data_IF_284500940139
#
_entry.id   IF_284500940139
#
_cell.length_a   1.000
_cell.length_b   1.000
_cell.length_c   1.000
_cell.angle_alpha   90.00
_cell.angle_beta   90.00
_cell.angle_gamma   90.00
#
_symmetry.space_group_name_H-M   'P 1'
#
loop_
_entity.id
_entity.type
_entity.pdbx_description
1 polymer ?
#
# COMPACT_ATOMS: atom_id res chain seq x y z
N UNK A 1 -8.71 15.04 -12.69
CA UNK A 1 -9.15 13.98 -13.64
C UNK A 1 -8.51 13.45 -14.75
N UNK A 2 -7.06 13.10 -14.44
CA UNK A 2 -6.30 12.82 -15.18
C UNK A 2 -6.97 11.07 -15.41
N UNK A 3 -7.25 10.99 -16.65
CA UNK A 3 -7.15 9.79 -17.92
C UNK A 3 -5.86 9.73 -18.28
N UNK A 4 -4.78 8.37 -17.46
CA UNK A 4 -3.84 7.83 -17.92
C UNK A 4 -5.33 6.80 -19.25
N UNK A 5 -4.58 7.17 -20.42
CA UNK A 5 -4.79 5.80 -21.59
C UNK A 5 -3.60 4.72 -21.24
N UNK A 6 -4.33 4.25 -20.34
CA UNK A 6 -3.22 2.47 -20.50
C UNK A 6 -3.44 2.35 -22.17
N UNK A 7 -2.46 2.56 -22.78
CA UNK A 7 -2.83 1.88 -24.20
C UNK A 7 -2.24 0.18 -23.92
N UNK A 8 -3.22 -0.65 -24.27
CA UNK A 8 -3.48 -1.62 -23.84
C UNK A 8 -2.46 -2.33 -25.61
N UNK A 9 -0.99 -2.46 -25.21
CA UNK A 9 -0.05 -3.12 -25.74
C UNK A 9 -0.82 -4.58 -25.87
N UNK A 10 -0.60 -5.65 -26.89
CA UNK A 10 -1.20 -6.91 -27.02
C UNK A 10 -0.11 -7.52 -26.13
N UNK A 11 -0.21 -8.61 -25.62
CA UNK A 11 1.00 -9.22 -24.86
C UNK A 11 2.20 -10.04 -25.68
N UNK A 12 1.83 -10.08 -26.77
CA UNK A 12 2.42 -10.28 -27.71
C UNK A 12 3.79 -9.58 -28.34
N UNK A 13 3.54 -8.06 -27.80
CA UNK A 13 4.16 -7.12 -27.87
C UNK A 13 5.52 -6.93 -26.97
N UNK A 14 4.89 -7.15 -25.62
CA UNK A 14 5.83 -7.37 -24.79
C UNK A 14 6.76 -8.42 -24.52
N UNK A 15 5.93 -9.73 -24.73
CA UNK A 15 6.76 -10.85 -25.22
C UNK A 15 8.29 -10.50 -26.22
N UNK A 16 7.51 -10.19 -27.34
CA UNK A 16 8.97 -9.89 -28.17
C UNK A 16 9.91 -8.74 -27.89
N UNK A 17 9.11 -7.69 -27.07
CA UNK A 17 10.44 -6.99 -26.54
C UNK A 17 11.62 -7.33 -25.25
N UNK A 18 10.85 -8.40 -24.92
CA UNK A 18 12.00 -9.19 -23.64
C UNK A 18 12.86 -10.05 -24.79
N UNK A 19 12.12 -10.40 -25.47
CA UNK A 19 12.90 -11.55 -26.37
C UNK A 19 13.97 -10.96 -27.47
N UNK A 20 13.50 -9.55 -28.05
CA UNK A 20 14.31 -8.85 -28.45
C UNK A 20 15.74 -8.42 -27.65
N UNK A 21 15.46 -7.87 -26.28
CA UNK A 21 16.76 -7.58 -25.60
C UNK A 21 17.41 -8.62 -24.97
N UNK A 22 16.89 -9.59 -25.07
CA UNK A 22 17.91 -11.11 -24.38
C UNK A 22 18.56 -11.24 -26.15
N UNK A 23 17.83 -11.44 -27.45
CA UNK A 23 18.82 -11.59 -28.44
C UNK A 23 19.95 -10.14 -28.68
N UNK A 24 19.62 -8.93 -28.23
CA UNK A 24 20.31 -7.86 -28.66
C UNK A 24 21.54 -7.91 -27.34
N UNK A 25 21.61 -8.59 -26.12
CA UNK A 25 22.29 -8.45 -25.37
C UNK A 25 23.29 -10.16 -25.54
N UNK A 26 23.24 -10.80 -26.55
CA UNK A 26 23.62 -12.24 -26.54
C UNK A 26 24.58 -11.95 -28.11
N UNK A 27 23.60 -10.93 -29.03
CA UNK A 27 24.16 -10.45 -30.49
C UNK A 27 26.01 -10.11 -29.58
N UNK A 28 25.29 -9.14 -28.56
CA UNK A 28 26.72 -8.30 -28.02
C UNK A 28 27.71 -8.85 -27.80
N UNK A 29 27.64 -10.29 -27.09
CA UNK A 29 28.37 -10.96 -26.38
C UNK A 29 29.18 -11.58 -27.50
N UNK A 30 28.55 -12.14 -29.04
CA UNK A 30 28.84 -12.83 -30.05
C UNK A 30 29.87 -12.03 -30.73
N UNK A 31 29.42 -10.83 -31.32
CA UNK A 31 30.27 -9.80 -31.78
C UNK A 31 30.86 -9.01 -31.23
N UNK A 32 31.04 -9.15 -29.86
CA UNK A 32 32.39 -8.46 -29.08
C UNK A 32 33.91 -9.14 -29.81
N UNK A 33 34.63 -8.24 -29.92
CA UNK A 33 35.80 -8.28 -30.32
C UNK A 33 36.84 -8.51 -29.10
N UNK A 34 36.25 -8.85 -27.62
CA UNK A 34 37.08 -9.33 -26.46
C UNK A 34 36.64 -10.38 -26.21
N UNK A 35 37.14 -11.26 -26.04
CA UNK A 35 36.27 -12.64 -25.44
C UNK A 35 35.48 -12.53 -23.96
N UNK A 36 34.35 -12.36 -23.99
CA UNK A 36 32.99 -12.55 -22.58
C UNK A 36 33.16 -13.36 -21.67
N UNK A 37 33.50 -13.50 -20.55
CA UNK A 37 33.21 -14.19 -19.57
C UNK A 37 32.41 -14.13 -18.58
N UNK A 38 31.47 -15.09 -18.25
CA UNK A 38 30.40 -15.09 -17.08
C UNK A 38 30.63 -15.34 -16.02
N UNK A 39 30.72 -14.93 -14.50
CA UNK A 39 30.68 -15.65 -13.47
C UNK A 39 29.37 -15.62 -12.98
N UNK A 40 29.01 -16.71 -12.51
CA UNK A 40 27.93 -16.95 -11.55
C UNK A 40 28.31 -16.82 -10.06
N UNK A 41 28.24 -15.73 -9.53
CA UNK A 41 28.19 -15.48 -8.23
C UNK A 41 27.92 -14.67 -7.62
N UNK A 42 28.08 -14.33 -6.37
CA UNK A 42 28.77 -15.30 -5.36
C UNK A 42 27.81 -16.25 -4.62
N UNK A 43 28.14 -16.90 -3.93
CA UNK A 43 27.13 -18.12 -3.77
C UNK A 43 26.02 -18.05 -3.30
N UNK A 44 24.62 -18.49 -3.69
CA UNK A 44 23.29 -18.56 -3.69
C UNK A 44 23.02 -17.05 -4.78
N UNK A 45 24.10 -17.13 -6.09
CA UNK A 45 23.57 -16.78 -6.93
C UNK A 45 22.70 -17.71 -7.85
N UNK A 46 21.92 -16.81 -8.59
CA UNK A 46 20.89 -17.44 -9.48
C UNK A 46 20.64 -17.20 -11.08
N UNK A 47 21.64 -17.93 -12.00
CA UNK A 47 21.42 -17.54 -13.38
C UNK A 47 20.49 -18.52 -13.79
N UNK A 48 18.98 -18.27 -13.52
CA UNK A 48 17.89 -19.07 -14.80
C UNK A 48 16.94 -18.13 -15.43
N UNK A 49 16.56 -19.27 -16.15
CA UNK A 49 15.23 -18.82 -16.90
C UNK A 49 16.53 -18.26 -18.66
N UNK A 50 16.57 -16.90 -19.03
CA UNK A 50 17.11 -16.18 -19.91
C UNK A 50 18.34 -15.98 -19.59
N UNK A 51 19.03 -15.40 -18.58
CA UNK A 51 20.37 -15.44 -17.83
C UNK A 51 20.99 -17.16 -18.12
N UNK A 52 20.46 -17.56 -17.87
CA UNK A 52 20.62 -19.23 -17.64
C UNK A 52 21.34 -19.34 -19.78
N UNK A 53 20.39 -18.65 -20.74
CA UNK A 53 20.42 -18.69 -22.24
C UNK A 53 21.96 -17.80 -22.20
N UNK A 54 21.89 -16.79 -21.67
CA UNK A 54 23.11 -15.82 -22.49
C UNK A 54 24.57 -16.44 -21.38
N UNK A 55 24.44 -17.25 -20.50
CA UNK A 55 25.46 -17.75 -20.07
C UNK A 55 26.11 -18.95 -21.10
N UNK A 56 25.43 -19.50 -21.80
CA UNK A 56 25.51 -20.36 -23.24
C UNK A 56 25.82 -19.91 -24.46
N UNK A 57 25.88 -18.53 -24.13
CA UNK A 57 26.84 -18.01 -25.84
C UNK A 57 27.74 -17.07 -25.10
N UNK A 58 28.01 -16.93 -23.94
CA UNK A 58 29.65 -16.68 -23.62
C UNK A 58 30.60 -17.41 -24.13
N UNK A 59 31.87 -16.94 -23.88
CA UNK A 59 32.76 -18.08 -24.57
C UNK A 59 33.42 -18.44 -23.55
N UNK A 60 33.18 -18.27 -22.28
CA UNK A 60 33.44 -18.81 -21.59
C UNK A 60 33.15 -18.67 -19.85
N UNK A 61 32.82 -19.80 -19.12
CA UNK A 61 31.63 -19.04 -17.51
C UNK A 61 31.77 -19.55 -16.68
N UNK A 62 31.92 -19.34 -15.07
CA UNK A 62 32.31 -19.85 -14.09
C UNK A 62 31.35 -19.68 -13.59
N UNK A 63 31.22 -20.49 -12.08
CA UNK A 63 29.73 -21.19 -10.86
C UNK A 63 30.85 -20.93 -10.11
N UNK A 64 30.23 -20.01 -8.76
CA UNK A 64 30.53 -20.16 -7.44
C UNK A 64 29.30 -21.51 -6.67
N UNK A 65 30.07 -22.26 -5.53
CA UNK A 65 29.80 -22.97 -4.67
C UNK A 65 28.34 -22.56 -4.27
N UNK A 66 27.33 -23.21 -4.34
CA UNK A 66 26.08 -22.84 -3.85
C UNK A 66 25.00 -21.91 -5.13
N UNK A 67 25.65 -21.47 -6.20
CA UNK A 67 24.57 -20.82 -7.23
C UNK A 67 24.91 -21.49 -8.55
N UNK A 68 23.21 -21.34 -8.52
CA UNK A 68 22.93 -22.24 -9.59
C UNK A 68 22.28 -21.61 -11.15
N UNK A 69 22.40 -22.50 -12.05
CA UNK A 69 22.41 -22.59 -13.44
C UNK A 69 21.00 -23.12 -13.62
N UNK A 70 20.10 -22.65 -14.86
CA UNK A 70 19.04 -23.59 -15.57
C UNK A 70 17.55 -23.34 -15.54
N UNK A 71 16.56 -23.88 -15.39
CA UNK A 71 15.33 -23.44 -15.25
C UNK A 71 14.84 -22.82 -16.57
N UNK A 72 15.39 -22.82 -17.58
CA UNK A 72 15.18 -21.92 -18.53
C UNK A 72 13.43 -22.11 -19.36
N UNK A 73 13.05 -22.92 -18.91
CA UNK A 73 11.23 -23.42 -19.66
C UNK A 73 11.19 -23.07 -20.94
N UNK A 74 10.54 -22.03 -21.01
CA UNK A 74 10.65 -21.71 -22.73
C UNK A 74 11.80 -20.63 -23.54
N UNK A 75 12.76 -21.57 -24.20
CA UNK A 75 13.72 -20.62 -24.96
C UNK A 75 13.24 -19.41 -25.27
N UNK A 76 13.91 -18.35 -24.99
CA UNK A 76 13.59 -16.58 -24.75
C UNK A 76 14.87 -16.31 -25.97
N UNK A 77 15.86 -16.69 -26.24
CA UNK A 77 16.71 -16.27 -27.41
C UNK A 77 16.10 -17.26 -28.69
N UNK A 78 16.27 -16.82 -29.99
CA UNK A 78 15.93 -16.50 -31.22
C UNK A 78 16.48 -18.24 -31.64
N UNK A 79 15.32 -19.04 -31.84
CA UNK A 79 15.98 -20.41 -32.45
C UNK A 79 16.58 -20.31 -33.68
N UNK A 80 16.26 -19.42 -34.58
CA UNK A 80 16.91 -19.00 -35.94
C UNK A 80 18.39 -18.61 -35.71
N UNK A 81 18.61 -18.00 -34.80
CA UNK A 81 19.90 -17.41 -34.78
C UNK A 81 21.13 -18.44 -33.84
N UNK A 82 20.23 -18.60 -32.68
CA UNK A 82 20.83 -18.66 -31.45
C UNK A 82 20.93 -20.96 -31.07
N UNK A 83 20.04 -21.43 -32.07
CA UNK A 83 19.10 -22.71 -31.54
C UNK A 83 20.31 -24.14 -32.08
N UNK A 84 21.64 -23.44 -32.47
CA UNK A 84 22.55 -24.63 -32.60
C UNK A 84 22.82 -24.64 -30.98
N UNK A 85 23.53 -23.37 -30.63
CA UNK A 85 23.50 -23.56 -29.17
C UNK A 85 22.84 -24.58 -27.89
N UNK A 86 21.44 -24.70 -28.14
CA UNK A 86 20.94 -25.38 -27.02
C UNK A 86 20.44 -26.47 -27.56
N UNK A 87 21.40 -27.54 -28.64
CA UNK A 87 21.21 -28.74 -29.00
C UNK A 87 21.72 -29.86 -28.19
N UNK A 88 21.46 -30.80 -28.78
CA UNK A 88 21.86 -32.04 -27.40
C UNK A 88 21.83 -31.61 -26.00
N UNK A 89 22.93 -32.17 -25.28
CA UNK A 89 22.74 -32.43 -23.77
C UNK A 89 22.92 -31.08 -23.12
N UNK A 90 23.09 -29.94 -23.88
CA UNK A 90 22.70 -28.43 -23.35
C UNK A 90 21.12 -27.94 -22.86
N UNK A 91 20.81 -28.76 -24.13
CA UNK A 91 19.61 -28.16 -23.93
C UNK A 91 18.31 -28.99 -22.90
N UNK A 92 18.65 -30.63 -22.91
CA UNK A 92 17.95 -31.36 -21.57
C UNK A 92 18.35 -30.85 -20.48
N UNK A 93 19.43 -30.35 -20.43
CA UNK A 93 20.37 -29.73 -18.97
C UNK A 93 19.45 -28.26 -18.56
N UNK A 94 19.42 -27.43 -19.00
CA UNK A 94 18.99 -25.85 -19.32
C UNK A 94 17.01 -26.37 -18.30
N UNK A 95 16.76 -26.95 -18.58
CA UNK A 95 15.17 -27.51 -18.12
C UNK A 95 15.21 -27.79 -16.58
N UNK A 96 16.58 -27.77 -16.17
CA UNK A 96 16.62 -28.59 -14.99
C UNK A 96 17.52 -27.44 -13.85
N UNK A 97 17.32 -27.19 -12.75
CA UNK A 97 18.64 -26.27 -12.22
C UNK A 97 19.53 -27.52 -11.42
N UNK A 98 21.21 -26.77 -11.49
CA UNK A 98 22.30 -27.24 -11.31
C UNK A 98 23.21 -26.34 -10.43
N UNK A 99 23.80 -26.49 -9.90
CA UNK A 99 23.92 -25.93 -8.39
C UNK A 99 25.89 -26.38 -8.32
N UNK A 100 27.37 -25.28 -8.75
CA UNK A 100 28.26 -25.42 -8.19
C UNK A 100 28.82 -26.18 -9.43
N UNK A 101 29.37 -27.44 -8.75
CA UNK A 101 30.33 -28.55 -9.58
C UNK A 101 29.63 -29.49 -10.19
N UNK A 102 28.14 -29.35 -9.93
CA UNK A 102 26.85 -30.06 -11.00
C UNK A 102 26.92 -29.68 -12.10
N UNK A 103 26.65 -28.23 -12.28
CA UNK A 103 26.72 -27.31 -13.78
C UNK A 103 28.08 -27.85 -14.20
N UNK A 104 29.23 -27.98 -13.67
CA UNK A 104 29.83 -27.97 -14.43
C UNK A 104 30.40 -29.87 -15.18
N UNK A 105 29.56 -30.66 -14.34
CA UNK A 105 29.59 -31.86 -14.75
C UNK A 105 28.61 -32.05 -15.42
N UNK A 106 27.60 -31.30 -15.76
CA UNK A 106 26.58 -31.07 -16.64
C UNK A 106 26.79 -30.38 -18.06
N UNK A 107 27.67 -30.04 -18.30
CA UNK A 107 28.41 -29.13 -19.24
C UNK A 107 27.94 -27.52 -19.62
N UNK A 108 26.93 -27.01 -18.51
CA UNK A 108 26.13 -26.16 -18.58
C UNK A 108 27.15 -24.69 -18.06
N UNK A 109 28.74 -24.99 -17.64
CA UNK A 109 29.60 -23.91 -17.42
C UNK A 109 30.76 -24.92 -17.36
N UNK A 110 31.87 -23.70 -17.65
CA UNK A 110 33.08 -24.10 -18.27
C UNK A 110 33.93 -24.63 -16.98
N UNK A 111 33.68 -23.69 -15.98
CA UNK A 111 35.02 -23.87 -14.91
C UNK A 111 34.01 -23.93 -13.40
N UNK A 112 34.58 -24.31 -12.12
CA UNK A 112 34.21 -24.30 -11.12
C UNK A 112 34.99 -23.26 -10.36
N UNK A 113 34.95 -21.96 -9.96
CA UNK A 113 35.09 -20.53 -9.52
C UNK A 113 34.21 -20.05 -8.36
N UNK A 114 35.41 -20.64 -7.23
CA UNK A 114 34.58 -20.39 -6.05
C UNK A 114 34.63 -18.37 -5.89
N UNK A 115 35.30 -18.02 -6.19
CA UNK A 115 35.38 -16.49 -5.94
C UNK A 115 36.05 -16.08 -7.25
N UNK A 116 35.62 -14.56 -7.65
CA UNK A 116 35.70 -13.73 -9.00
C UNK A 116 37.06 -13.89 -9.05
N UNK A 117 38.03 -13.70 -8.24
CA UNK A 117 39.34 -13.91 -8.29
C UNK A 117 39.83 -14.89 -9.16
N UNK A 118 39.11 -16.23 -8.48
CA UNK A 118 39.83 -17.83 -9.10
C UNK A 118 39.22 -17.86 -10.56
N UNK A 119 38.11 -16.93 -10.67
CA UNK A 119 37.73 -17.21 -12.13
C UNK A 119 38.67 -16.61 -12.98
N UNK A 120 38.90 -14.64 -12.55
CA UNK A 120 39.71 -14.11 -13.97
C UNK A 120 40.96 -14.70 -13.76
N UNK A 121 41.78 -15.71 -12.53
CA UNK A 121 42.97 -15.83 -13.07
C UNK A 121 43.08 -16.95 -13.80
N UNK A 122 41.97 -17.75 -14.17
CA UNK A 122 42.04 -18.91 -14.74
C UNK A 122 41.39 -18.67 -16.27
N UNK A 123 40.85 -17.63 -16.28
CA UNK A 123 41.01 -17.28 -17.89
C UNK A 123 41.76 -17.00 -18.84
N UNK A 124 41.62 -17.64 -20.32
CA UNK A 124 42.69 -18.26 -21.28
C UNK A 124 43.36 -15.93 -21.29
N UNK A 125 44.21 -15.81 -21.50
CA UNK A 125 45.08 -14.72 -21.98
C UNK A 125 45.67 -13.90 -20.59
N UNK A 126 44.70 -13.91 -19.64
CA UNK A 126 44.91 -13.58 -18.82
C UNK A 126 46.84 -13.64 -17.69
N UNK A 127 47.58 -13.16 -17.87
CA UNK A 127 49.15 -13.34 -17.14
C UNK A 127 48.39 -13.08 -16.13
N UNK A 128 49.24 -13.97 -15.44
CA UNK A 128 49.04 -14.52 -13.64
C UNK A 128 50.56 -14.69 -12.97
N UNK A 129 50.88 -13.66 -11.80
CA UNK A 129 52.16 -13.60 -11.23
C UNK A 129 51.78 -14.50 -9.67
N UNK A 130 52.72 -15.88 -9.15
CA UNK A 130 53.04 -16.32 -8.22
C UNK A 130 53.45 -15.44 -7.34
N UNK A 131 52.73 -14.47 -6.24
CA UNK A 131 53.22 -13.80 -5.04
C UNK A 131 53.56 -14.60 -4.05
N UNK A 132 54.30 -14.60 -2.74
CA UNK A 132 54.45 -15.44 -2.02
C UNK A 132 54.22 -14.34 -0.50
N UNK A 133 52.99 -14.06 0.24
CA UNK A 133 52.84 -13.32 1.17
C UNK A 133 52.28 -14.38 2.67
N UNK A 134 53.11 -13.98 3.28
CA UNK A 134 52.53 -15.02 4.40
C UNK A 134 53.15 -15.76 4.40
N UNK A 135 53.87 -16.38 3.52
CA UNK A 135 53.97 -18.00 4.09
C UNK A 135 53.03 -18.75 2.77
N UNK A 136 52.33 -18.21 2.41
CA UNK A 136 51.11 -18.81 1.50
C UNK A 136 51.37 -18.11 -0.06
N UNK A 137 51.27 -19.32 -1.41
CA UNK A 137 51.33 -18.34 -2.26
C UNK A 137 50.11 -18.22 -3.12
N UNK A 138 49.98 -17.04 -3.39
CA UNK A 138 48.60 -16.12 -4.13
C UNK A 138 49.24 -15.92 -5.41
N UNK A 139 48.32 -16.74 -6.57
CA UNK A 139 48.77 -16.30 -7.94
C UNK A 139 47.66 -15.12 -7.89
N UNK A 140 48.11 -14.09 -8.52
CA UNK A 140 47.45 -12.43 -8.41
C UNK A 140 47.67 -12.60 -10.14
N UNK A 141 46.82 -11.83 -10.78
CA UNK A 141 46.39 -11.07 -12.17
C UNK A 141 47.36 -10.21 -12.20
N UNK A 142 48.31 -9.85 -13.33
CA UNK A 142 49.30 -8.61 -13.54
C UNK A 142 48.23 -7.94 -14.38
N UNK A 143 47.23 -7.99 -14.53
CA UNK A 143 46.08 -7.05 -15.41
C UNK A 143 45.78 -6.34 -14.67
N UNK A 144 45.09 -5.45 -14.99
CA UNK A 144 44.61 -3.90 -13.99
C UNK A 144 43.24 -4.44 -14.00
N UNK A 145 42.64 -4.85 -13.16
CA UNK A 145 40.72 -5.31 -13.37
C UNK A 145 40.39 -4.38 -13.07
N UNK A 146 39.16 -3.34 -13.47
CA UNK A 146 38.36 -2.39 -13.77
C UNK A 146 37.05 -2.93 -13.54
N UNK A 147 36.59 -2.56 -12.04
CA UNK A 147 35.00 -3.03 -11.46
C UNK A 147 34.44 -1.52 -12.05
N UNK A 148 33.28 -1.79 -12.83
CA UNK A 148 32.02 -1.03 -13.35
C UNK A 148 31.25 -1.26 -12.52
N UNK A 149 30.22 -0.05 -11.75
CA UNK A 149 29.29 -0.43 -11.05
C UNK A 149 28.06 -0.10 -12.17
N UNK A 150 27.08 -0.83 -12.02
CA UNK A 150 25.65 0.02 -11.97
C UNK A 150 25.17 1.15 -11.73
N UNK A 151 24.82 1.79 -12.73
CA UNK A 151 24.26 3.23 -12.25
C UNK A 151 23.14 2.92 -11.14
N UNK A 152 22.57 3.77 -10.27
CA UNK A 152 21.95 3.77 -8.91
C UNK A 152 20.94 4.10 -9.80
N UNK A 153 20.20 4.03 -10.81
CA UNK A 153 19.08 4.01 -10.92
C UNK A 153 18.51 2.96 -11.60
N UNK A 154 19.56 1.95 -12.31
CA UNK A 154 19.66 0.42 -12.62
C UNK A 154 19.55 -0.01 -11.66
N UNK A 155 20.39 -0.19 -10.40
CA UNK A 155 20.53 -1.25 -9.74
C UNK A 155 18.96 -0.97 -8.46
N UNK A 156 18.61 0.25 -8.64
CA UNK A 156 17.09 0.27 -8.06
C UNK A 156 16.07 -0.56 -9.15
N UNK A 157 15.56 -0.33 -10.33
CA UNK A 157 15.03 -0.87 -11.12
C UNK A 157 15.33 -2.92 -11.16
N UNK A 158 16.29 -2.76 -11.09
CA UNK A 158 16.76 -4.79 -10.62
C UNK A 158 16.32 -5.13 -9.48
N UNK A 159 16.51 -4.31 -8.29
CA UNK A 159 16.16 -4.55 -7.20
C UNK A 159 14.48 -4.54 -7.11
N UNK A 160 14.14 -3.60 -7.89
CA UNK A 160 12.61 -3.59 -7.72
C UNK A 160 12.10 -4.88 -8.50
N UNK A 161 12.66 -5.17 -9.68
CA UNK A 161 12.63 -6.44 -10.54
C UNK A 161 12.42 -7.87 -9.54
N UNK A 162 13.07 -7.72 -8.59
CA UNK A 162 13.10 -9.09 -7.67
C UNK A 162 11.38 -9.64 -6.91
N UNK A 163 11.22 -10.66 -7.41
CA UNK A 163 9.85 -11.23 -6.92
C UNK A 163 9.69 -10.86 -5.52
N UNK A 164 10.46 -10.64 -4.35
CA UNK A 164 10.23 -10.61 -3.58
C UNK A 164 9.56 -9.24 -2.88
N UNK A 165 10.11 -8.44 -3.66
CA UNK A 165 10.28 -6.96 -3.66
C UNK A 165 9.46 -6.49 -4.53
N UNK A 166 9.06 -6.77 -5.50
CA UNK A 166 7.82 -6.26 -6.52
C UNK A 166 6.51 -6.73 -5.73
N UNK A 167 6.46 -7.87 -5.00
CA UNK A 167 5.39 -8.38 -4.30
C UNK A 167 4.52 -7.36 -2.82
N UNK A 168 6.09 -7.17 -2.20
CA UNK A 168 6.29 -6.14 -1.11
C UNK A 168 5.71 -4.92 -1.25
N UNK A 169 5.91 -3.90 -2.29
CA UNK A 169 5.92 -2.94 -2.90
C UNK A 169 4.25 -2.50 -3.25
N UNK A 170 3.91 -3.43 -3.96
CA UNK A 170 2.64 -3.92 -4.15
C UNK A 170 1.77 -4.02 -3.22
N UNK A 171 1.57 -4.49 -2.19
CA UNK A 171 1.12 -5.09 -1.41
C UNK A 171 1.00 -4.15 -0.48
N UNK A 172 2.44 -3.28 -0.01
CA UNK A 172 2.06 -2.31 0.84
C UNK A 172 1.87 -1.10 0.37
N UNK A 173 2.20 -0.97 -0.51
CA UNK A 173 2.12 0.43 -1.72
C UNK A 173 -0.01 0.49 -1.55
N UNK A 174 -0.26 -0.46 -1.87
CA UNK A 174 -2.05 -0.78 -2.24
C UNK A 174 -2.64 -0.61 -0.59
N UNK A 175 -2.16 -1.07 0.12
CA UNK A 175 -2.38 -1.02 1.90
C UNK A 175 -2.03 0.49 2.27
N UNK A 176 -1.28 1.25 1.84
CA UNK A 176 -1.09 2.74 2.06
C UNK A 176 -2.10 3.37 1.50
N UNK A 177 -2.29 3.33 0.20
CA UNK A 177 -3.29 3.96 -0.13
C UNK A 177 -5.08 3.48 -0.16
N UNK A 178 -5.15 2.41 0.31
CA UNK A 178 -6.27 1.98 1.03
C UNK A 178 -6.69 2.70 2.44
N UNK A 179 -5.57 2.95 3.64
CA UNK A 179 -4.96 3.72 4.46
C UNK A 179 -5.38 4.67 4.56
N UNK A 180 -4.79 5.83 3.64
CA UNK A 180 -4.84 7.30 3.14
C UNK A 180 -6.22 7.81 3.06
N UNK A 181 -6.65 6.65 1.92
CA UNK A 181 -8.28 7.30 1.52
C UNK A 181 -9.05 6.98 2.77
N UNK A 182 -8.86 6.58 3.40
CA UNK A 182 -10.08 6.16 4.86
C UNK A 182 -9.13 7.20 6.45
N UNK A 183 -8.64 7.60 6.02
CA UNK A 183 -7.81 8.33 7.26
C UNK A 183 -7.87 10.11 7.17
N UNK A 184 -8.13 10.18 5.78
CA UNK A 184 -8.11 11.50 5.86
C UNK A 184 -6.81 12.33 6.12
N UNK A 185 -5.87 11.94 5.99
CA UNK A 185 -4.51 12.25 6.66
C UNK A 185 -3.71 13.28 5.87
N UNK A 186 -2.71 13.38 6.21
CA UNK A 186 -1.91 15.12 5.46
C UNK A 186 -1.85 14.45 3.80
N UNK A 187 -1.97 13.25 3.62
CA UNK A 187 -1.52 12.98 1.83
C UNK A 187 -0.07 12.03 1.78
N UNK A 188 0.97 11.90 2.80
CA UNK A 188 2.14 11.64 3.08
C UNK A 188 1.90 9.88 2.88
N UNK A 189 0.86 9.04 3.25
CA UNK A 189 1.06 7.57 3.30
C UNK A 189 0.45 7.67 1.72
N UNK A 190 -0.76 8.41 1.06
CA UNK A 190 -0.91 8.28 -0.22
C UNK A 190 0.11 8.34 -1.54
N UNK A 191 0.87 9.31 -1.10
CA UNK A 191 2.09 9.52 -1.75
C UNK A 191 3.22 9.21 -2.37
N UNK A 192 3.46 7.86 -0.95
CA UNK A 192 4.51 7.10 -0.43
C UNK A 192 4.01 5.20 -0.87
N UNK A 193 2.32 5.34 -0.82
CA UNK A 193 1.56 4.08 -1.60
C UNK A 193 1.38 4.23 -2.51
N UNK A 194 1.51 5.18 -3.61
CA UNK A 194 1.30 5.82 -4.74
C UNK A 194 2.74 4.97 -5.52
N UNK A 195 4.05 5.84 -4.99
CA UNK A 195 4.83 5.29 -5.29
C UNK A 195 5.43 4.22 -5.28
N UNK A 196 4.99 3.26 -4.78
CA UNK A 196 5.43 1.75 -4.39
C UNK A 196 4.44 1.36 -5.33
N UNK A 197 3.30 1.64 -5.38
CA UNK A 197 2.17 1.13 -6.25
C UNK A 197 3.06 0.94 -8.02
N UNK A 198 3.73 2.23 -8.20
CA UNK A 198 4.27 2.43 -9.30
C UNK A 198 5.75 1.74 -9.78
N UNK A 199 6.12 1.91 -8.56
CA UNK A 199 7.72 0.16 -8.54
C UNK A 199 6.92 -1.12 -8.30
N UNK A 200 6.18 -1.28 -7.46
CA UNK A 200 5.65 -2.46 -7.96
C UNK A 200 5.17 -3.25 -8.68
N UNK A 201 4.39 -2.00 -9.60
CA UNK A 201 3.65 -2.58 -10.39
C UNK A 201 4.96 -2.91 -12.21
N UNK A 202 5.88 -1.72 -12.00
CA UNK A 202 6.97 -2.73 -12.79
C UNK A 202 7.66 -3.51 -12.52
N UNK A 203 7.79 -3.91 -10.88
CA UNK A 203 8.45 -5.30 -11.39
C UNK A 203 7.87 -6.38 -11.32
N UNK A 204 6.05 -6.31 -10.83
CA UNK A 204 5.30 -7.28 -11.26
C UNK A 204 5.08 -7.73 -13.00
N UNK A 205 5.37 -6.41 -13.71
CA UNK A 205 5.59 -6.05 -15.41
C UNK A 205 6.32 -6.80 -15.88
N UNK A 206 7.71 -6.63 -14.99
CA UNK A 206 9.14 -6.98 -15.51
C UNK A 206 9.36 -8.88 -15.01
N UNK A 207 8.52 -9.19 -14.71
CA UNK A 207 8.55 -10.50 -13.76
C UNK A 207 7.11 -11.72 -14.47
N UNK A 208 7.65 -13.20 -15.16
CA UNK A 208 6.43 -13.49 -15.57
C UNK A 208 5.17 -13.80 -14.43
N UNK A 209 4.14 -13.11 -14.62
CA UNK A 209 2.89 -12.78 -14.14
C UNK A 209 1.75 -13.31 -14.55
N UNK A 210 0.43 -13.74 -13.11
CA UNK A 210 -0.82 -14.32 -14.32
C UNK A 210 -1.51 -13.27 -13.98
N UNK A 211 -2.13 -12.88 -15.31
CA UNK A 211 -3.22 -11.25 -15.35
C UNK A 211 -4.58 -12.08 -14.28
N UNK A 212 -4.78 -13.59 -14.28
CA UNK A 212 -6.36 -13.04 -13.39
C UNK A 212 -5.83 -13.00 -11.88
N UNK A 213 -4.34 -13.19 -11.42
CA UNK A 213 -4.19 -13.44 -10.35
C UNK A 213 -3.97 -11.63 -10.11
N UNK A 214 -3.29 -10.89 -11.00
CA UNK A 214 -3.24 -9.52 -10.42
C UNK A 214 -4.21 -8.69 -10.21
N UNK A 215 -5.45 -9.34 -11.34
CA UNK A 215 -6.43 -8.56 -11.31
C UNK A 215 -7.33 -8.89 -9.96
N UNK A 216 -7.44 -10.39 -9.19
CA UNK A 216 -7.99 -10.56 -7.72
C UNK A 216 -7.15 -10.40 -6.71
N UNK A 217 -5.39 -10.11 -7.08
CA UNK A 217 -5.40 -9.15 -6.13
C UNK A 217 -5.72 -7.96 -5.77
N UNK A 218 -5.87 -7.03 -6.67
CA UNK A 218 -6.37 -5.69 -6.88
C UNK A 218 -7.50 -5.52 -6.47
N UNK A 219 -8.41 -5.94 -6.90
CA UNK A 219 -9.90 -6.55 -6.44
C UNK A 219 -10.15 -6.68 -5.45
N UNK A 220 -9.10 -7.86 -4.13
CA UNK A 220 -9.05 -8.12 -2.80
C UNK A 220 -8.83 -6.54 -2.12
N UNK A 221 -8.11 -5.51 -2.51
CA UNK A 221 -8.24 -4.29 -2.17
C UNK A 221 -9.78 -3.32 -1.97
N UNK A 222 -9.93 -3.68 -3.03
CA UNK A 222 -11.26 -3.07 -3.55
C UNK A 222 -12.50 -3.89 -2.82
N UNK A 223 -12.35 -5.27 -1.93
CA UNK A 223 -13.31 -6.00 -1.33
C UNK A 223 -13.13 -5.18 0.13
N UNK A 224 -11.53 -4.84 0.84
CA UNK A 224 -11.46 -4.36 1.76
C UNK A 224 -11.70 -2.96 1.98
N UNK A 225 -11.96 -2.21 0.88
CA UNK A 225 -12.47 -1.08 1.04
C UNK A 225 -14.08 -0.54 0.98
N UNK A 226 -14.71 -1.84 0.49
CA UNK A 226 -15.89 -1.90 0.82
C UNK A 226 -16.16 -2.28 2.31
N UNK A 227 -15.60 -3.41 2.74
CA UNK A 227 -15.83 -3.79 4.26
C UNK A 227 -15.53 -2.21 4.96
N UNK A 228 -14.80 -1.66 4.79
CA UNK A 228 -14.38 -0.52 5.61
C UNK A 228 -15.37 0.67 5.48
N UNK A 229 -16.19 0.88 4.62
CA UNK A 229 -16.90 1.52 3.94
C UNK A 229 -18.47 0.77 5.19
N UNK A 230 -19.13 -0.14 4.32
CA UNK A 230 -20.17 -0.64 5.34
C UNK A 230 -19.79 -1.45 6.85
N UNK A 231 -18.97 -1.46 7.43
CA UNK A 231 -18.82 -1.46 8.65
C UNK A 231 -19.39 -2.94 9.14
N UNK A 232 -20.69 -3.58 8.73
CA UNK A 232 -20.69 -4.74 9.04
C UNK A 232 -20.94 -6.24 7.13
N UNK A 233 -21.30 -7.24 8.10
CA UNK A 233 -20.36 -8.11 9.28
C UNK A 233 -19.01 -8.64 8.68
N UNK A 234 -17.88 -7.94 8.59
CA UNK A 234 -16.79 -8.14 7.86
C UNK A 234 -16.44 -9.67 6.86
N UNK A 235 -17.46 -9.70 6.10
CA UNK A 235 -17.61 -10.56 5.13
C UNK A 235 -16.77 -10.36 3.72
N UNK A 236 -16.50 -9.19 3.72
CA UNK A 236 -15.93 -8.38 2.54
C UNK A 236 -14.45 -8.72 2.65
N UNK A 237 -13.87 -8.38 4.38
CA UNK A 237 -12.72 -8.60 4.49
C UNK A 237 -12.22 -10.20 4.31
N UNK A 238 -13.65 -11.06 4.61
CA UNK A 238 -13.14 -12.40 4.70
C UNK A 238 -12.93 -13.00 3.16
N UNK A 239 -13.66 -12.19 2.22
CA UNK A 239 -13.37 -12.54 0.79
C UNK A 239 -12.42 -12.00 0.35
N UNK A 240 -11.55 -10.58 0.72
CA UNK A 240 -11.03 -9.72 -0.10
C UNK A 240 -9.65 -10.35 0.81
N UNK A 241 -9.55 -11.18 1.93
CA UNK A 241 -8.59 -12.11 2.51
C UNK A 241 -8.18 -13.45 1.90
N UNK A 242 -9.80 -13.88 1.35
CA UNK A 242 -9.29 -15.43 0.50
C UNK A 242 -9.19 -15.06 -0.78
N UNK A 243 -9.28 -14.02 -1.34
CA UNK A 243 -8.56 -13.39 -2.91
C UNK A 243 -7.22 -12.90 -2.85
N UNK A 244 -7.10 -12.52 -1.96
CA UNK A 244 -5.09 -11.69 -1.75
C UNK A 244 -4.60 -12.66 -1.62
N UNK A 245 -4.88 -13.69 -0.52
CA UNK A 245 -4.44 -14.82 -0.28
C UNK A 245 -4.02 -16.17 -1.69
N UNK A 246 -4.92 -16.29 -2.25
CA UNK A 246 -5.12 -16.92 -3.38
C UNK A 246 -3.81 -16.10 -4.31
N UNK A 247 -4.58 -14.71 -4.66
CA UNK A 247 -3.32 -14.37 -5.79
C UNK A 247 -2.47 -13.89 -5.21
N UNK A 248 -1.72 -14.30 -4.07
CA UNK A 248 -0.46 -13.89 -3.43
C UNK A 248 0.30 -15.47 -3.95
N UNK A 249 -0.11 -16.55 -3.90
CA UNK A 249 0.61 -17.60 -4.46
C UNK A 249 0.70 -17.67 -5.84
N UNK A 250 -0.35 -17.32 -6.66
CA UNK A 250 -0.14 -17.31 -8.02
C UNK A 250 0.35 -16.22 -8.64
N UNK A 251 0.51 -15.15 -8.11
CA UNK A 251 0.65 -13.91 -8.79
C UNK A 251 1.85 -13.99 -9.77
N UNK A 252 2.80 -14.92 -9.60
CA UNK A 252 3.71 -14.79 -10.04
C UNK A 252 4.40 -16.49 -10.37
N UNK A 253 4.64 -16.53 -11.88
CA UNK A 253 4.88 -18.14 -12.64
C UNK A 253 5.79 -19.32 -12.36
N UNK A 254 7.08 -18.39 -12.51
CA UNK A 254 8.03 -18.90 -12.51
C UNK A 254 9.30 -18.81 -11.65
N UNK A 255 9.32 -17.52 -10.66
CA UNK A 255 9.71 -17.15 -9.64
C UNK A 255 9.19 -16.06 -8.90
N UNK A 256 8.59 -16.98 -8.13
CA UNK A 256 8.32 -16.97 -6.26
C UNK A 256 8.48 -16.48 -5.77
N UNK A 257 8.18 -15.26 -4.42
CA UNK A 257 8.30 -14.42 -3.43
C UNK A 257 8.73 -15.43 -2.86
N UNK A 258 9.51 -15.07 -1.76
CA UNK A 258 10.62 -15.85 -0.65
C UNK A 258 8.85 -16.11 0.27
N UNK A 259 8.76 -17.21 0.76
CA UNK A 259 7.67 -17.32 1.79
C UNK A 259 8.04 -16.45 3.34
N UNK A 260 8.99 -16.13 3.52
CA UNK A 260 8.97 -14.68 4.24
C UNK A 260 8.56 -13.72 3.94
N UNK A 261 8.46 -13.02 2.77
CA UNK A 261 7.77 -12.06 2.16
C UNK A 261 6.27 -12.57 1.97
N UNK A 262 5.73 -13.54 1.37
CA UNK A 262 4.45 -13.97 1.52
C UNK A 262 4.14 -13.82 2.34
N UNK A 263 4.27 -14.38 3.65
CA UNK A 263 3.90 -14.42 5.02
C UNK A 263 3.67 -13.27 5.43
N UNK A 264 5.01 -12.32 5.30
CA UNK A 264 4.97 -10.86 5.13
C UNK A 264 3.79 -10.13 5.53
N UNK A 265 3.52 -10.11 3.88
CA UNK A 265 2.22 -9.88 2.91
C UNK A 265 1.01 -9.95 3.73
N UNK A 266 1.10 -10.85 3.86
CA UNK A 266 -0.29 -12.17 4.36
C UNK A 266 -0.77 -11.61 5.42
N UNK A 267 0.17 -11.98 6.73
CA UNK A 267 0.22 -11.70 8.00
C UNK A 267 0.02 -10.00 8.36
N UNK A 268 0.60 -9.21 7.34
CA UNK A 268 0.62 -7.68 7.76
C UNK A 268 -0.30 -7.26 6.70
N UNK A 269 -1.19 -7.61 5.99
CA UNK A 269 -2.30 -6.95 5.69
C UNK A 269 -4.02 -7.99 6.33
N UNK A 270 -3.52 -8.78 6.42
CA UNK A 270 -4.60 -9.85 7.58
C UNK A 270 -4.47 -8.81 9.11
N UNK A 271 -3.28 -8.65 9.55
CA UNK A 271 -3.48 -7.69 11.00
C UNK A 271 -3.94 -6.26 10.56
N UNK A 272 -3.92 -5.76 9.63
CA UNK A 272 -4.14 -4.08 9.18
C UNK A 272 -5.70 -4.32 9.36
N UNK A 273 -6.15 -5.40 8.24
CA UNK A 273 -7.97 -5.40 8.33
C UNK A 273 -8.37 -5.78 9.34
N UNK A 274 -7.50 -6.40 10.04
CA UNK A 274 -8.94 -7.45 11.01
C UNK A 274 -8.55 -6.87 12.65
N UNK A 275 -7.50 -5.98 12.70
CA UNK A 275 -7.23 -5.21 13.83
C UNK A 275 -7.25 -3.84 13.59
N UNK A 276 -6.02 -3.10 12.86
CA UNK A 276 -5.39 -1.77 12.65
C UNK A 276 -6.70 -0.94 12.19
N UNK A 277 -7.69 -1.37 11.13
CA UNK A 277 -8.80 -0.80 10.67
C UNK A 277 -9.99 -0.60 11.22
N UNK A 278 -10.27 -1.42 12.00
CA UNK A 278 -11.73 -1.24 12.84
C UNK A 278 -10.91 -0.25 14.21
N UNK A 279 -9.91 -0.35 14.57
CA UNK A 279 -9.48 0.39 15.71
C UNK A 279 -9.16 2.48 15.41
N UNK A 280 -9.03 2.21 13.93
CA UNK A 280 -8.66 3.27 13.35
C UNK A 280 -9.92 4.53 13.15
N UNK A 281 -10.59 3.30 13.10
CA UNK A 281 -12.12 3.98 12.47
C UNK A 281 -13.20 4.25 13.62
N UNK A 282 -12.76 3.48 14.82
CA UNK A 282 -13.41 3.39 16.15
C UNK A 282 -13.00 4.54 16.76
N UNK A 283 -11.34 4.99 16.55
CA UNK A 283 -10.98 6.24 17.27
C UNK A 283 -11.60 7.64 16.29
N UNK A 284 -11.80 7.59 15.29
CA UNK A 284 -12.33 8.87 14.42
C UNK A 284 -13.72 9.42 15.12
N UNK A 285 -14.33 7.98 14.74
CA UNK A 285 -15.82 7.84 15.27
C UNK A 285 -16.23 8.38 17.00
N UNK A 286 -15.26 8.05 17.79
CA UNK A 286 -15.02 8.02 19.02
C UNK A 286 -15.67 9.37 19.61
N UNK A 287 -16.62 10.08 20.31
CA UNK A 287 -17.14 10.89 20.54
C UNK A 287 -15.93 11.03 21.69
N UNK A 288 -15.41 12.77 21.93
CA UNK A 288 -14.36 12.74 21.91
C UNK A 288 -14.20 12.89 23.63
N UNK A 289 -13.68 11.78 24.09
CA UNK A 289 -13.54 11.44 25.76
C UNK A 289 -13.47 13.13 26.47
N UNK A 290 -12.99 14.06 26.02
CA UNK A 290 -12.31 14.99 26.66
C UNK A 290 -13.49 16.15 26.51
N UNK A 291 -14.84 15.79 26.11
CA UNK A 291 -15.63 16.95 26.12
C UNK A 291 -16.34 17.05 27.17
N UNK A 292 -16.47 18.07 28.22
CA UNK A 292 -17.13 18.45 29.52
C UNK A 292 -18.87 18.24 29.06
N UNK A 293 -19.21 18.13 27.65
CA UNK A 293 -19.99 18.75 26.85
C UNK A 293 -21.38 18.12 28.49
N UNK A 294 -20.91 16.85 28.86
CA UNK A 294 -22.20 15.67 29.89
C UNK A 294 -22.24 16.98 30.85
N UNK A 295 -21.98 17.75 31.59
CA UNK A 295 -21.67 18.83 32.22
C UNK A 295 -22.48 20.21 32.22
N UNK A 296 -23.24 20.18 30.25
CA UNK A 296 -24.40 21.12 30.33
C UNK A 296 -26.11 21.00 30.63
N UNK A 297 -26.48 22.05 31.93
CA UNK A 297 -27.99 21.66 31.98
C UNK A 297 -27.80 20.38 33.51
N UNK A 298 -26.52 20.46 34.05
CA UNK A 298 -26.13 19.91 35.63
C UNK A 298 -26.05 21.15 36.57
N UNK A 299 -26.48 21.03 37.46
CA UNK A 299 -26.99 21.55 38.73
C UNK A 299 -25.83 21.44 39.86
N UNK A 300 -25.18 22.98 40.37
CA UNK A 300 -24.17 22.86 41.15
C UNK A 300 -24.58 24.19 42.45
N UNK A 301 -23.77 24.21 43.13
CA UNK A 301 -23.83 25.42 44.00
C UNK A 301 -22.74 26.38 43.74
N UNK A 302 -23.15 27.62 43.84
CA UNK A 302 -21.45 28.79 43.83
C UNK A 302 -20.91 28.77 45.70
N UNK A 303 -19.58 28.57 45.01
CA UNK A 303 -18.91 28.52 45.95
C UNK A 303 -18.04 28.79 46.66
N UNK A 304 -17.93 30.69 45.65
CA UNK A 304 -17.46 31.95 45.78
C UNK A 304 -18.87 32.77 45.14
N UNK A 305 -18.91 34.06 45.31
CA UNK A 305 -19.60 35.10 44.60
C UNK A 305 -19.03 35.12 43.38
N UNK A 306 -19.84 34.81 42.24
CA UNK A 306 -19.95 34.94 40.56
C UNK A 306 -20.07 36.64 40.25
N UNK A 307 -19.89 37.13 39.91
CA UNK A 307 -19.45 38.24 39.26
C UNK A 307 -18.83 38.80 38.62
N UNK A 308 -18.28 39.03 37.32
CA UNK A 308 -18.80 37.56 36.48
C UNK A 308 -17.88 36.76 36.77
N UNK A 309 -16.94 36.28 37.15
CA UNK A 309 -16.06 35.27 37.34
C UNK A 309 -16.01 34.68 39.07
N UNK A 310 -16.01 33.57 38.94
CA UNK A 310 -16.11 32.93 40.17
C UNK A 310 -15.48 31.51 40.88
N UNK A 311 -16.15 30.45 41.29
CA UNK A 311 -16.19 29.41 41.16
C UNK A 311 -17.34 28.63 41.85
N UNK A 312 -17.39 27.46 41.33
CA UNK A 312 -19.16 26.99 41.20
C UNK A 312 -18.91 25.11 41.91
N UNK A 313 -19.17 24.81 43.04
CA UNK A 313 -18.86 22.87 42.85
C UNK A 313 -20.11 22.39 42.09
N UNK A 314 -20.00 21.72 41.14
CA UNK A 314 -20.63 21.02 40.42
C UNK A 314 -20.29 19.10 40.45
N UNK A 315 -21.54 18.02 40.98
CA UNK A 315 -20.88 16.78 41.49
C UNK A 315 -19.66 16.52 42.28
N UNK A 316 -19.81 17.51 43.88
CA UNK A 316 -18.40 17.54 44.31
C UNK A 316 -17.30 18.04 43.97
N UNK A 317 -16.73 18.63 42.49
CA UNK A 317 -15.77 19.53 42.00
C UNK A 317 -15.88 20.99 42.20
N UNK A 318 -14.54 21.35 42.26
CA UNK A 318 -14.49 22.66 42.52
C UNK A 318 -14.58 23.49 41.00
N UNK A 319 -15.17 24.38 39.93
CA UNK A 319 -14.86 24.75 38.63
C UNK A 319 -14.58 26.53 38.84
N UNK A 320 -14.06 26.46 37.71
CA UNK A 320 -13.95 28.00 37.94
C UNK A 320 -15.52 28.42 36.48
N UNK A 321 -15.95 29.47 37.12
CA UNK A 321 -17.25 29.73 36.76
C UNK A 321 -17.26 30.92 35.93
N UNK A 322 -18.25 31.40 35.11
CA UNK A 322 -18.63 33.21 34.54
C UNK A 322 -20.34 33.31 34.49
N UNK A 323 -20.62 33.93 34.75
CA UNK A 323 -22.05 34.32 34.67
C UNK A 323 -22.03 35.86 34.11
N UNK A 324 -23.52 35.55 33.20
CA UNK A 324 -23.80 37.23 32.60
C UNK A 324 -23.61 38.16 33.54
N UNK A 325 -23.00 39.36 33.50
CA UNK A 325 -22.72 40.50 34.03
C UNK A 325 -24.11 41.29 34.84
N UNK A 326 -25.19 40.72 34.12
CA UNK A 326 -26.80 41.15 34.04
C UNK A 326 -27.11 40.16 35.60
N UNK A 327 -26.77 38.98 35.99
CA UNK A 327 -27.02 37.92 37.10
C UNK A 327 -26.04 37.50 37.79
N UNK A 328 -25.82 38.42 38.68
CA UNK A 328 -24.38 37.67 39.56
C UNK A 328 -25.11 36.83 40.34
N UNK A 329 -24.32 36.18 40.59
CA UNK A 329 -24.86 34.67 42.01
C UNK A 329 -24.05 35.01 42.93
N UNK A 330 -24.67 34.79 44.20
CA UNK A 330 -24.35 34.88 45.32
C UNK A 330 -23.71 33.38 46.30
N UNK A 331 -23.10 33.40 46.70
CA UNK A 331 -22.70 32.32 47.95
C UNK A 331 -23.60 31.20 48.37
N UNK A 332 -23.28 29.99 47.77
CA UNK A 332 -24.82 29.37 47.75
C UNK A 332 -25.84 28.73 47.55
N UNK A 333 -25.62 30.29 46.41
CA UNK A 333 -27.00 30.10 45.42
C UNK A 333 -26.72 28.97 44.19
N UNK A 334 -27.92 27.75 44.13
CA UNK A 334 -28.49 27.09 42.72
C UNK A 334 -27.68 27.53 41.91
N UNK A 335 -26.84 27.26 40.53
CA UNK A 335 -26.80 27.07 39.23
C UNK A 335 -26.82 26.21 38.29
N UNK A 336 -27.14 26.39 37.35
CA UNK A 336 -27.16 25.46 36.38
C UNK A 336 -26.18 25.72 35.60
N UNK A 337 -25.25 25.10 34.98
CA UNK A 337 -24.40 24.72 33.58
C UNK A 337 -25.15 25.30 31.96
N UNK A 338 -24.74 25.94 31.75
CA UNK A 338 -25.23 26.43 30.72
C UNK A 338 -24.50 26.01 28.87
N UNK A 339 -23.02 26.45 29.17
CA UNK A 339 -22.18 26.31 28.24
C UNK A 339 -20.78 26.29 28.83
N UNK A 340 -19.98 25.67 27.97
CA UNK A 340 -18.19 25.51 28.35
C UNK A 340 -17.46 26.23 27.58
N UNK A 341 -17.01 26.97 27.78
CA UNK A 341 -15.48 27.80 27.41
C UNK A 341 -14.41 27.59 28.06
N UNK A 342 -13.83 26.53 27.30
CA UNK A 342 -12.57 26.12 27.90
C UNK A 342 -12.24 25.33 28.99
N UNK A 343 -11.53 26.37 29.71
CA UNK A 343 -11.88 25.29 31.22
C UNK A 343 -12.99 25.81 32.01
N UNK A 344 -13.56 27.17 31.74
CA UNK A 344 -14.68 28.11 32.29
C UNK A 344 -16.50 27.64 32.24
N UNK A 345 -16.93 27.16 33.42
CA UNK A 345 -18.83 27.19 32.86
C UNK A 345 -18.87 28.60 32.59
N UNK A 346 -19.73 28.07 31.67
CA UNK A 346 -20.78 29.32 31.76
C UNK A 346 -22.05 28.84 32.69
N UNK A 347 -22.54 29.97 33.70
CA UNK A 347 -23.85 29.37 34.62
C UNK A 347 -24.88 30.50 34.54
N UNK A 348 -26.06 30.02 34.69
CA UNK A 348 -27.29 31.01 35.34
C UNK A 348 -27.84 30.72 36.68
N UNK A 349 -28.24 31.43 37.32
CA UNK A 349 -29.00 30.98 38.58
C UNK A 349 -30.51 30.72 38.27
N UNK A 350 -30.75 29.58 39.07
CA UNK A 350 -31.55 28.85 38.82
C UNK A 350 -32.74 29.23 38.76
N UNK A 351 -33.17 30.77 39.47
CA UNK A 351 -34.30 31.74 39.54
C UNK A 351 -33.59 32.96 39.40
N UNK A 352 -34.05 33.52 38.17
CA UNK A 352 -34.24 34.78 37.45
C UNK A 352 -32.52 34.78 36.68
N UNK A 353 -32.87 33.55 36.13
CA UNK A 353 -32.17 33.65 34.71
C UNK A 353 -32.45 34.65 33.59
N UNK A 354 -31.69 34.86 32.44
CA UNK A 354 -31.87 35.90 31.57
C UNK A 354 -32.37 34.92 30.44
N UNK A 355 -34.01 35.26 30.51
CA UNK A 355 -34.61 34.48 29.41
C UNK A 355 -34.51 34.64 28.30
N UNK A 356 -33.82 34.02 27.08
CA UNK A 356 -33.55 34.06 25.63
C UNK A 356 -34.72 34.62 25.21
N UNK A 357 -34.51 36.08 24.94
CA UNK A 357 -35.16 37.06 23.78
C UNK A 357 -36.00 35.59 22.29
N UNK A 358 -35.08 34.30 21.89
CA UNK A 358 -35.35 33.61 21.22
C UNK A 358 -36.65 32.99 21.92
N UNK A 359 -36.56 32.28 22.99
CA UNK A 359 -38.02 31.22 23.44
C UNK A 359 -39.22 32.48 24.10
N UNK A 360 -38.67 33.91 24.50
CA UNK A 360 -39.86 34.32 24.35
C UNK A 360 -40.48 34.91 23.13
N UNK A 361 -39.96 35.23 22.29
CA UNK A 361 -40.85 35.29 20.72
C UNK A 361 -41.68 33.89 20.73
N UNK A 362 -41.11 32.62 20.55
CA UNK A 362 -41.59 31.52 20.34
C UNK A 362 -42.89 31.30 21.48
N UNK A 363 -42.92 31.81 22.72
CA UNK A 363 -44.21 32.20 23.81
C UNK A 363 -44.83 32.41 23.08
N UNK A 364 -44.80 34.34 22.48
CA UNK A 364 -45.24 34.84 22.43
C UNK A 364 -46.42 34.68 21.06
N UNK A 365 -45.79 33.40 20.67
CA UNK A 365 -46.40 32.88 19.02
C UNK A 365 -46.96 31.45 19.59
N UNK A 366 -46.86 31.16 20.46
CA UNK A 366 -47.67 29.76 20.80
C UNK A 366 -48.90 30.75 21.65
N UNK A 367 -48.99 31.77 22.12
CA UNK A 367 -50.13 31.98 23.26
C UNK A 367 -51.47 33.01 22.89
N UNK A 368 -51.00 32.91 21.59
CA UNK A 368 -53.11 34.01 21.01
C UNK A 368 -53.22 32.40 20.31
N UNK A 369 -53.04 31.43 19.97
CA UNK A 369 -53.66 30.36 19.78
C UNK A 369 -55.18 29.63 20.23
N UNK A 370 -54.89 30.08 21.46
CA UNK A 370 -56.26 29.31 22.39
C UNK A 370 -56.93 30.04 23.20
N UNK A 371 -57.58 31.29 22.79
CA UNK A 371 -58.60 32.41 22.96
C UNK A 371 -59.18 32.83 21.54
N UNK A 372 -60.26 31.91 21.55
CA UNK A 372 -60.89 32.33 20.05
C UNK A 372 -61.66 31.07 20.20
N UNK A 373 -62.68 30.06 21.08
CA UNK A 373 -63.73 29.42 21.00
C UNK A 373 -64.90 30.10 21.08
N UNK A 374 -65.80 30.93 20.38
CA UNK A 374 -67.00 30.96 20.03
C UNK A 374 -67.92 30.37 19.25
N UNK A 375 -68.67 29.52 19.88
CA UNK A 375 -69.26 28.81 18.72
C UNK A 375 -70.49 29.44 17.70
N UNK A 376 -70.85 28.84 16.81
CA UNK A 376 -71.90 29.17 16.03
C UNK A 376 -71.85 27.95 15.14
N UNK A 377 -73.63 27.15 15.58
CA UNK A 377 -73.54 26.08 14.48
C UNK A 377 -74.48 26.50 13.33
N UNK A 378 -74.46 26.51 12.25
CA UNK A 378 -75.06 25.50 11.44
C UNK A 378 -74.24 25.07 9.63
N UNK A 379 -74.65 24.43 9.13
CA UNK A 379 -75.06 23.89 7.92
C UNK A 379 -73.02 22.57 7.40
N UNK A 380 -74.25 21.53 7.42
CA UNK A 380 -73.57 20.11 6.91
C UNK A 380 -74.09 20.52 5.13
N UNK A 381 -73.65 19.34 4.39
CA UNK A 381 -72.48 18.80 4.05
C UNK A 381 -72.47 19.07 2.40
N UNK A 382 -71.33 18.87 1.67
CA UNK A 382 -71.56 18.74 0.09
C UNK A 382 -70.70 18.46 -0.66
N UNK A 383 -70.60 17.51 -0.74
CA UNK A 383 -69.55 16.71 -1.85
C UNK A 383 -68.80 17.14 -3.12
N UNK A 384 -67.87 16.16 -3.32
CA UNK A 384 -66.87 15.72 -4.74
C UNK A 384 -66.46 16.76 -5.59
N UNK A 385 -65.26 16.26 -6.03
CA UNK A 385 -64.57 17.48 -7.00
C UNK A 385 -62.74 16.82 -7.52
N UNK A 386 -62.95 15.95 -8.13
CA UNK A 386 -61.82 15.62 -8.78
C UNK A 386 -60.83 16.62 -9.88
N UNK A 387 -60.26 16.79 -9.78
CA UNK A 387 -59.18 16.96 -11.33
C UNK A 387 -57.50 17.25 -11.05
N UNK A 388 -56.93 16.45 -10.99
CA UNK A 388 -55.88 16.80 -12.37
C UNK A 388 -55.48 18.40 -12.97
N UNK A 389 -54.19 18.57 -12.39
CA UNK A 389 -53.61 19.31 -13.37
C UNK A 389 -52.41 19.22 -12.80
N UNK A 390 -51.05 18.99 -13.89
CA UNK A 390 -49.71 18.74 -13.81
C UNK A 390 -49.30 20.24 -15.01
N UNK A 391 -48.20 21.64 -14.33
CA UNK A 391 -48.06 22.40 -15.22
C UNK A 391 -46.40 21.65 -16.37
N UNK A 392 -46.81 22.78 -16.89
CA UNK A 392 -45.08 22.05 -18.19
C UNK A 392 -44.10 22.91 -17.75
N UNK A 393 -43.19 22.41 -18.59
CA UNK A 393 -41.68 22.43 -18.41
C UNK A 393 -41.38 23.91 -19.68
N UNK A 394 -40.41 24.48 -19.08
CA UNK A 394 -40.54 25.86 -20.02
C UNK A 394 -38.71 26.02 -20.18
N UNK A 395 -38.28 25.64 -21.32
CA UNK A 395 -37.01 25.53 -21.60
C UNK A 395 -36.13 27.21 -21.83
N UNK A 396 -34.79 27.01 -21.54
CA UNK A 396 -34.24 28.22 -22.39
C UNK A 396 -33.20 28.99 -21.31
N UNK A 397 -31.97 29.05 -21.94
CA UNK A 397 -31.12 29.89 -22.43
C UNK A 397 -29.69 28.60 -21.38
#
# INVERSE_FOLDING_TARGET
MLLFLLRYAPLEEWQQDILSINDEVARAIVDSDAPVSVWIGPSGSDALGGAAELVQVADSSGIAPGASIGAVGTQRLSSDEFGDLFTGRKAVGLDRTFTGEAAVKAGLVTRFSPTIGDHLISLDGVETEVRTTDGERQTTPLTTVRFSKLPLSTQLFHTVASPSVAYLLMTIGLGLLLFEFFTAGIGVAGVVGALFVVLGGYGVSALPHNQWALVVFIASFVAFAIDVQTGIPRAWTIIGMAGFTISSLFLLTEFRPTWIALGAGIIGIGSTMFSGMPAMVRTRFATPTIGREWMVGEMGKASTAVDPEGTVTINGALWRARVNRATPVAVGEPVRVVAIDGLVLEIEPEVGAAVDYREMRNRGKGGDADAGGATDPDDAPGAIGTATDSPPLDDGA
#
